data_IF_896680030524
#
_entry.id   IF_896680030524
#
_cell.length_a   1.000
_cell.length_b   1.000
_cell.length_c   1.000
_cell.angle_alpha   90.00
_cell.angle_beta   90.00
_cell.angle_gamma   90.00
#
_symmetry.space_group_name_H-M   'P 1'
#
loop_
_entity.id
_entity.type
_entity.pdbx_description
1 polymer ?
#
# COMPACT_ATOMS: atom_id res chain seq x y z
N UNK A 1 1.29 -34.43 6.27
CA UNK A 1 2.53 -34.34 5.29
C UNK A 1 2.63 -33.40 3.99
N UNK A 2 3.24 -31.91 4.09
CA UNK A 2 3.59 -31.27 2.99
C UNK A 2 3.94 -31.78 2.11
N UNK A 3 3.25 -31.90 0.48
CA UNK A 3 3.82 -32.15 -0.46
C UNK A 3 5.18 -31.57 -0.74
N UNK A 4 6.34 -32.38 -1.62
CA UNK A 4 7.28 -31.86 -1.83
C UNK A 4 7.61 -29.79 -2.27
N UNK A 5 6.36 -29.72 -3.40
CA UNK A 5 6.37 -28.29 -3.98
C UNK A 5 6.04 -27.52 -2.58
N UNK A 6 5.22 -27.63 -1.35
CA UNK A 6 5.07 -27.00 -0.86
C UNK A 6 6.45 -26.28 -0.10
N UNK A 7 7.11 -27.51 0.12
CA UNK A 7 8.22 -26.95 1.14
C UNK A 7 9.30 -26.25 0.29
N UNK A 8 9.28 -26.49 -0.94
CA UNK A 8 9.80 -25.69 -2.14
C UNK A 8 9.44 -24.00 -2.30
N UNK A 9 8.15 -24.00 -2.23
CA UNK A 9 7.84 -22.93 -2.35
C UNK A 9 8.46 -21.78 -0.47
N UNK A 10 7.64 -22.33 0.24
CA UNK A 10 8.17 -22.16 1.81
C UNK A 10 9.47 -21.57 2.02
N UNK A 11 10.38 -21.94 1.55
CA UNK A 11 11.75 -22.24 1.09
C UNK A 11 12.45 -20.76 0.48
N UNK A 12 11.75 -20.74 -0.43
CA UNK A 12 11.84 -19.59 -1.69
C UNK A 12 11.53 -17.98 -1.19
N UNK A 13 10.27 -18.48 -0.89
CA UNK A 13 9.23 -17.44 -0.53
C UNK A 13 10.29 -17.19 1.39
N UNK A 14 10.55 -17.45 1.99
CA UNK A 14 11.56 -17.27 3.18
C UNK A 14 12.71 -16.46 2.70
N UNK A 15 13.67 -17.14 1.89
CA UNK A 15 14.69 -16.69 1.07
C UNK A 15 14.27 -14.80 0.80
N UNK A 16 13.35 -15.22 0.01
CA UNK A 16 12.91 -13.78 -0.96
C UNK A 16 13.12 -12.43 0.57
N UNK A 17 12.26 -12.75 1.56
CA UNK A 17 11.79 -12.53 2.61
C UNK A 17 13.18 -11.42 3.44
N UNK A 18 14.33 -12.55 3.60
CA UNK A 18 15.40 -12.01 4.07
C UNK A 18 15.83 -11.26 3.32
N UNK A 19 16.18 -11.89 2.30
CA UNK A 19 17.12 -10.94 0.88
C UNK A 19 16.09 -9.44 1.27
N UNK A 20 14.94 -9.21 0.86
CA UNK A 20 14.17 -7.89 1.33
C UNK A 20 14.52 -7.23 2.77
N UNK A 21 14.23 -7.95 3.89
CA UNK A 21 15.19 -7.27 4.90
C UNK A 21 16.50 -6.88 5.11
N UNK A 22 16.87 -7.15 4.50
CA UNK A 22 18.70 -6.95 4.20
C UNK A 22 18.72 -6.27 3.02
N UNK A 23 17.61 -5.66 2.70
CA UNK A 23 17.73 -4.49 1.37
C UNK A 23 18.72 -4.83 -0.36
N UNK A 24 18.41 -6.14 0.17
CA UNK A 24 19.13 -6.67 -1.34
C UNK A 24 17.90 -7.65 -2.36
N UNK A 25 17.42 -6.24 -3.12
CA UNK A 25 16.33 -6.13 -3.96
C UNK A 25 16.15 -7.11 -5.29
N UNK A 26 17.42 -7.12 -5.73
CA UNK A 26 17.83 -7.95 -6.85
C UNK A 26 17.52 -9.25 -6.61
N UNK A 27 17.99 -9.63 -5.53
CA UNK A 27 17.70 -11.14 -5.16
C UNK A 27 16.42 -11.74 -4.60
N UNK A 28 15.85 -10.79 -3.77
CA UNK A 28 14.57 -11.11 -3.27
C UNK A 28 13.88 -11.17 -4.51
N UNK A 29 13.84 -10.22 -5.40
CA UNK A 29 13.07 -10.45 -6.70
C UNK A 29 13.57 -11.61 -7.72
N UNK A 30 14.12 -12.18 -7.34
CA UNK A 30 14.95 -13.29 -8.38
C UNK A 30 14.39 -14.63 -7.52
N UNK A 31 14.44 -14.88 -6.35
CA UNK A 31 13.52 -15.56 -5.29
C UNK A 31 12.10 -15.83 -5.71
N UNK A 32 11.48 -14.74 -6.02
CA UNK A 32 10.03 -14.20 -6.39
C UNK A 32 9.79 -15.06 -7.69
N UNK A 33 10.75 -14.70 -8.66
CA UNK A 33 10.39 -15.05 -9.69
C UNK A 33 10.59 -16.55 -10.14
N UNK A 34 11.73 -17.37 -9.18
CA UNK A 34 11.92 -18.97 -9.36
C UNK A 34 10.55 -19.35 -8.77
N UNK A 35 9.54 -18.87 -8.08
CA UNK A 35 8.83 -19.43 -7.40
C UNK A 35 7.95 -20.16 -8.73
N UNK A 36 7.01 -21.10 -8.47
CA UNK A 36 6.27 -21.55 -9.40
C UNK A 36 4.79 -20.65 -9.57
N UNK A 37 4.57 -20.70 -10.98
CA UNK A 37 3.59 -19.96 -11.34
C UNK A 37 1.97 -19.97 -10.87
N UNK A 38 1.63 -21.33 -10.26
CA UNK A 38 0.29 -21.98 -8.89
C UNK A 38 0.82 -20.78 -8.02
N UNK A 39 1.86 -20.39 -7.60
CA UNK A 39 1.74 -19.57 -6.00
C UNK A 39 1.76 -17.50 -6.69
N UNK A 40 2.08 -17.77 -7.58
CA UNK A 40 2.46 -15.98 -8.49
C UNK A 40 1.06 -15.08 -7.74
N UNK A 41 0.42 -15.86 -7.54
CA UNK A 41 -1.32 -15.08 -6.92
C UNK A 41 -1.09 -14.75 -5.83
N UNK A 42 -0.38 -15.67 -4.72
CA UNK A 42 -0.63 -15.10 -3.47
C UNK A 42 -0.50 -14.23 -2.75
N UNK A 43 -1.38 -13.32 -1.96
CA UNK A 43 -1.36 -12.89 -1.70
C UNK A 43 0.20 -11.88 -0.85
N UNK A 44 0.83 -12.46 -0.45
CA UNK A 44 2.22 -12.91 0.50
C UNK A 44 3.54 -12.45 -0.61
N UNK A 45 3.02 -12.80 -1.85
CA UNK A 45 3.85 -12.96 -3.13
C UNK A 45 3.50 -11.52 -3.57
N UNK A 46 2.56 -11.13 -3.99
CA UNK A 46 2.06 -9.78 -4.38
C UNK A 46 2.38 -8.98 -3.39
N UNK A 47 2.17 -8.99 -2.05
CA UNK A 47 2.97 -8.15 -0.67
C UNK A 47 4.02 -7.91 -1.05
N UNK A 48 5.46 -8.83 -1.20
CA UNK A 48 6.37 -8.21 -1.22
C UNK A 48 7.31 -7.51 -2.20
N UNK A 49 6.16 -8.45 -3.91
CA UNK A 49 6.35 -7.86 -5.11
C UNK A 49 6.49 -6.55 -5.18
N UNK A 50 5.26 -5.34 -4.69
CA UNK A 50 4.84 -4.12 -3.99
C UNK A 50 5.62 -3.41 -3.52
N UNK A 51 6.68 -4.06 -2.47
CA UNK A 51 7.36 -3.55 -1.55
C UNK A 51 8.16 -3.18 -2.80
N UNK A 52 8.95 -4.12 -3.43
CA UNK A 52 10.29 -3.57 -4.21
C UNK A 52 9.35 -2.83 -5.35
N UNK A 53 8.11 -2.83 -5.83
CA UNK A 53 8.13 -1.65 -6.89
C UNK A 53 7.91 -0.37 -6.21
N UNK A 54 7.53 -0.57 -5.24
CA UNK A 54 7.04 0.79 -4.24
C UNK A 54 8.32 1.39 -4.10
N UNK A 55 9.27 0.89 -3.74
CA UNK A 55 10.45 1.31 -3.30
C UNK A 55 11.14 1.73 -4.39
N UNK A 56 10.93 1.39 -5.70
CA UNK A 56 12.02 1.89 -6.87
C UNK A 56 10.97 3.10 -7.26
N UNK A 57 9.74 3.22 -6.53
CA UNK A 57 8.66 4.25 -7.49
C UNK A 57 7.97 4.00 -8.65
N UNK A 58 7.88 2.45 -9.19
CA UNK A 58 7.22 2.18 -10.51
C UNK A 58 6.20 1.87 -9.73
N UNK A 59 5.60 3.18 -10.05
CA UNK A 59 4.11 3.14 -9.46
C UNK A 59 3.09 2.71 -10.30
N UNK A 60 3.04 2.93 -11.62
CA UNK A 60 2.19 2.38 -12.78
C UNK A 60 2.25 0.37 -12.55
N UNK A 61 3.47 0.20 -12.16
CA UNK A 61 3.79 -0.94 -12.32
C UNK A 61 3.04 -1.65 -10.56
N UNK A 62 3.40 -1.14 -9.83
CA UNK A 62 2.97 -1.39 -8.53
C UNK A 62 1.57 -1.11 -8.71
N UNK A 63 0.75 -0.44 -9.14
CA UNK A 63 -0.86 -0.56 -9.41
C UNK A 63 -1.19 -1.31 -10.10
N UNK A 64 -0.89 -2.49 -11.16
CA UNK A 64 -0.70 -3.44 -11.94
C UNK A 64 -1.13 -4.45 -10.61
N UNK A 65 -0.14 -4.51 -9.61
CA UNK A 65 0.29 -5.55 -8.57
C UNK A 65 -0.67 -5.71 -8.01
N UNK A 66 -1.21 -3.95 -7.09
CA UNK A 66 -1.92 -3.58 -6.22
C UNK A 66 -3.43 -4.13 -6.21
N UNK A 67 -3.59 -4.06 -7.66
CA UNK A 67 -5.18 -4.48 -8.22
C UNK A 67 -5.34 -6.03 -8.23
N UNK A 68 -4.03 -6.41 -8.22
CA UNK A 68 -3.95 -8.03 -8.40
C UNK A 68 -4.45 -8.37 -6.63
N UNK A 69 -3.91 -7.71 -5.88
CA UNK A 69 -3.92 -8.21 -4.44
C UNK A 69 -5.30 -8.11 -4.39
N UNK A 70 -6.11 -6.63 -4.63
CA UNK A 70 -7.68 -6.63 -4.31
C UNK A 70 -8.48 -7.87 -4.44
N UNK A 71 -7.91 -8.33 -5.72
CA UNK A 71 -8.39 -9.70 -6.05
C UNK A 71 -8.53 -10.40 -5.04
N UNK A 72 -7.26 -11.10 -4.90
CA UNK A 72 -6.58 -12.52 -4.28
C UNK A 72 -6.88 -12.36 -2.30
N UNK A 73 -7.24 -10.62 -2.05
CA UNK A 73 -7.52 -10.57 -0.75
C UNK A 73 -8.62 -9.22 -0.38
N UNK A 74 -10.03 -9.76 -0.81
CA UNK A 74 -11.00 -8.19 -1.11
C UNK A 74 -11.21 -8.11 -0.05
N UNK A 75 -10.71 -8.69 0.98
CA UNK A 75 -11.12 -8.55 2.57
C UNK A 75 -9.93 -7.76 3.59
N UNK A 76 -8.98 -7.88 2.72
CA UNK A 76 -7.79 -7.41 3.16
C UNK A 76 -7.45 -5.56 2.85
N UNK A 77 -6.81 -4.94 3.89
CA UNK A 77 -6.69 -3.12 3.43
C UNK A 77 -4.95 -3.19 2.64
N UNK A 78 -4.24 -3.78 2.70
CA UNK A 78 -3.36 -3.79 2.10
C UNK A 78 -3.23 -3.53 0.57
N UNK A 79 -4.11 -4.21 -0.38
CA UNK A 79 -4.53 -3.93 -2.13
C UNK A 79 -4.74 -2.79 -2.33
N UNK A 80 -5.89 -2.11 -1.48
CA UNK A 80 -6.71 -0.95 -1.48
C UNK A 80 -5.85 0.26 -1.09
N UNK A 81 -5.11 0.50 0.21
CA UNK A 81 -4.09 1.19 0.61
C UNK A 81 -3.13 1.87 -0.80
N UNK A 82 -2.15 0.34 -0.85
CA UNK A 82 -1.72 0.56 -2.10
C UNK A 82 -2.16 0.79 -3.25
N UNK A 83 -3.22 0.78 -3.81
CA UNK A 83 -3.66 1.33 -4.76
C UNK A 83 -4.15 2.65 -4.94
N UNK A 84 -4.52 2.73 -4.04
CA UNK A 84 -4.97 4.24 -3.77
C UNK A 84 -3.79 5.33 -3.56
N UNK A 85 -2.06 5.35 -2.74
CA UNK A 85 -1.26 5.42 -2.87
C UNK A 85 -0.32 5.60 -4.29
N UNK A 86 -0.49 4.94 -5.29
CA UNK A 86 -0.19 4.30 -6.32
C UNK A 86 -0.43 5.09 -7.71
N UNK A 87 -2.39 5.12 -7.31
CA UNK A 87 -3.03 6.28 -8.23
C UNK A 87 -2.66 7.64 -7.94
N UNK A 88 -2.57 7.97 -6.89
CA UNK A 88 -2.58 9.16 -6.52
C UNK A 88 -0.56 9.64 -7.19
N UNK A 89 -0.04 9.03 -6.74
CA UNK A 89 1.81 9.26 -7.43
C UNK A 89 1.82 9.56 -8.96
N UNK A 90 1.19 9.01 -9.55
CA UNK A 90 0.69 9.13 -10.87
C UNK A 90 -0.54 10.16 -11.57
N UNK A 91 -0.88 10.81 -10.35
CA UNK A 91 -1.56 12.27 -10.53
C UNK A 91 -3.31 11.70 -11.12
N UNK A 92 -3.30 10.82 -10.49
CA UNK A 92 -5.17 10.03 -10.54
C UNK A 92 -5.80 10.16 -9.20
N UNK A 93 -5.74 11.45 -8.44
CA UNK A 93 -5.94 11.58 -7.06
C UNK A 93 -7.74 10.97 -6.67
N UNK A 94 -7.97 11.67 -7.74
CA UNK A 94 -9.83 11.22 -7.66
C UNK A 94 -9.79 9.94 -7.64
N UNK A 95 -9.63 9.12 -8.38
CA UNK A 95 -9.46 7.38 -8.46
C UNK A 95 -9.00 7.12 -7.50
N UNK A 96 -7.56 7.50 -6.86
CA UNK A 96 -7.26 7.12 -5.34
C UNK A 96 -8.11 7.25 -4.28
N UNK A 97 -8.91 8.44 -4.32
CA UNK A 97 -10.08 8.15 -3.16
C UNK A 97 -11.07 7.41 -3.86
N UNK A 98 -11.68 7.00 -4.99
CA UNK A 98 -12.48 6.25 -5.06
C UNK A 98 -12.26 4.53 -4.77
N UNK A 99 -11.29 4.30 -4.86
CA UNK A 99 -10.50 2.73 -4.66
C UNK A 99 -10.62 2.80 -3.31
N UNK A 100 -9.99 3.68 -2.41
CA UNK A 100 -10.76 3.63 -0.96
C UNK A 100 -11.88 3.83 -0.12
N UNK A 101 -12.82 4.10 -1.12
CA UNK A 101 -13.85 4.24 -0.71
C UNK A 101 -14.78 3.14 -0.90
N UNK A 102 -14.40 2.29 -1.98
CA UNK A 102 -14.67 0.54 -2.49
C UNK A 102 -14.41 -0.23 -1.91
N UNK A 103 -13.05 0.03 -0.73
CA UNK A 103 -12.42 -1.04 -0.52
C UNK A 103 -12.98 -1.37 1.11
N UNK A 104 -12.69 -2.77 1.30
CA UNK A 104 -13.22 -3.51 2.31
C UNK A 104 -13.00 -2.77 3.88
N UNK A 105 -14.27 -2.88 4.58
CA UNK A 105 -14.34 -2.00 5.88
C UNK A 105 -13.15 -2.34 6.34
N UNK A 106 -12.32 -3.28 6.42
CA UNK A 106 -11.05 -3.40 7.55
C UNK A 106 -10.03 -2.05 7.15
N UNK A 107 -10.19 -1.46 5.95
CA UNK A 107 -9.60 -0.02 5.98
C UNK A 107 -9.82 1.09 7.26
N UNK A 108 -11.14 1.32 7.71
CA UNK A 108 -11.38 2.10 8.33
C UNK A 108 -10.53 1.69 10.07
N UNK A 109 -10.03 0.45 10.10
CA UNK A 109 -9.40 0.28 11.45
C UNK A 109 -7.88 0.81 10.92
N UNK A 110 -7.41 1.26 9.41
CA UNK A 110 -5.95 1.84 9.53
C UNK A 110 -5.74 3.59 9.47
N UNK A 111 -5.31 4.01 10.21
CA UNK A 111 -4.56 5.22 10.65
C UNK A 111 -4.33 5.81 8.99
N UNK A 112 -3.38 4.98 8.24
CA UNK A 112 -3.06 5.56 6.78
C UNK A 112 -3.90 5.78 6.48
N UNK A 113 -5.14 4.98 6.04
CA UNK A 113 -6.90 5.19 4.98
C UNK A 113 -7.15 6.66 5.87
N UNK A 114 -7.28 7.09 6.99
CA UNK A 114 -7.36 8.11 7.19
C UNK A 114 -6.63 9.28 6.25
N UNK A 115 -5.13 9.25 7.07
CA UNK A 115 -4.55 10.31 6.42
C UNK A 115 -4.34 10.55 4.98
N UNK A 116 -4.78 8.99 4.09
CA UNK A 116 -4.62 9.34 2.31
C UNK A 116 -5.52 9.99 2.16
N UNK A 117 -6.91 9.46 2.44
CA UNK A 117 -8.18 10.46 2.36
C UNK A 117 -7.84 12.35 2.85
N UNK A 118 -7.30 11.87 3.73
CA UNK A 118 -7.12 13.93 4.44
C UNK A 118 -6.09 14.44 3.30
N UNK A 119 -5.28 13.81 2.54
CA UNK A 119 -4.21 14.53 1.67
C UNK A 119 -4.70 14.49 0.08
N UNK A 120 -6.19 13.22 -0.12
CA UNK A 120 -6.26 13.61 -1.40
C UNK A 120 -7.74 14.66 -0.96
N UNK A 121 -8.60 14.81 -0.18
CA UNK A 121 -9.62 15.71 -0.18
C UNK A 121 -8.98 17.09 -0.62
N UNK A 122 -7.33 17.35 0.22
CA UNK A 122 -7.06 18.84 0.31
C UNK A 122 -6.63 19.13 -1.10
N UNK A 123 -6.47 18.06 -2.01
CA UNK A 123 -5.61 18.26 -3.15
C UNK A 123 -7.04 18.24 -4.15
N UNK A 124 -7.93 17.82 -3.97
CA UNK A 124 -9.27 17.94 -4.51
C UNK A 124 -10.28 19.23 -3.94
N UNK A 125 -9.53 20.39 -3.04
CA UNK A 125 -9.82 21.43 -2.55
C UNK A 125 -10.88 21.39 -1.43
N UNK A 126 -11.15 19.98 -1.22
CA UNK A 126 -12.37 19.62 0.26
C UNK A 126 -11.36 19.91 1.19
N UNK A 127 -11.23 21.06 2.07
CA UNK A 127 -10.69 21.49 2.82
C UNK A 127 -11.35 20.83 4.52
N UNK A 128 -12.36 21.28 4.16
CA UNK A 128 -13.23 20.50 5.58
C UNK A 128 -13.24 19.35 5.82
N UNK A 129 -13.45 18.53 4.94
CA UNK A 129 -13.25 16.94 4.53
C UNK A 129 -12.15 16.48 5.43
N UNK A 130 -10.94 16.90 3.88
CA UNK A 130 -9.64 16.93 4.93
C UNK A 130 -9.58 16.96 6.50
N UNK A 131 -9.76 17.66 6.92
CA UNK A 131 -9.49 17.51 8.63
C UNK A 131 -10.04 17.02 9.42
N UNK A 132 -11.58 16.72 8.84
CA UNK A 132 -11.90 15.62 9.48
C UNK A 132 -11.14 14.23 9.57
N UNK A 133 -10.73 13.48 8.47
CA UNK A 133 -9.68 12.28 7.83
C UNK A 133 -8.63 12.66 8.62
N UNK A 134 -8.18 14.21 8.73
CA UNK A 134 -6.36 14.12 9.37
C UNK A 134 -6.80 14.04 10.64
N UNK A 135 -7.83 14.39 11.27
CA UNK A 135 -8.37 14.50 12.79
C UNK A 135 -8.42 12.81 13.74
N UNK A 136 -8.92 11.88 12.32
CA UNK A 136 -9.60 10.36 13.02
C UNK A 136 -8.01 10.19 12.78
N UNK A 137 -7.36 10.08 11.79
CA UNK A 137 -6.13 9.61 11.21
C UNK A 137 -5.04 9.59 12.81
N UNK A 138 -4.62 11.41 13.46
CA UNK A 138 -3.99 11.42 14.39
C UNK A 138 -4.41 10.97 15.71
N UNK A 139 -6.26 11.26 15.47
CA UNK A 139 -6.57 9.91 17.34
C UNK A 139 -6.19 8.77 17.21
N UNK A 140 -6.25 8.12 15.79
CA UNK A 140 -6.04 6.63 15.51
C UNK A 140 -4.61 6.08 15.78
N UNK A 141 -3.35 6.86 15.36
CA UNK A 141 -1.87 6.78 15.32
C UNK A 141 -1.64 8.75 15.19
N UNK A 142 -0.73 9.27 16.93
CA UNK A 142 -0.50 10.59 16.84
C UNK A 142 1.18 10.81 15.94
N UNK A 143 1.74 9.73 15.38
CA UNK A 143 2.60 10.56 14.65
C UNK A 143 2.36 10.68 13.17
N UNK A 144 1.03 10.47 13.00
CA UNK A 144 0.72 11.37 11.64
C UNK A 144 0.85 12.57 11.73
N UNK A 145 0.47 12.88 12.93
CA UNK A 145 0.49 14.37 13.28
C UNK A 145 1.76 15.07 12.62
N UNK A 146 3.05 14.67 13.02
CA UNK A 146 3.96 15.17 12.79
C UNK A 146 4.32 14.63 11.21
N UNK A 147 4.18 13.51 10.47
CA UNK A 147 3.96 13.84 9.05
C UNK A 147 3.29 14.71 8.20
N UNK A 148 2.08 14.66 8.88
CA UNK A 148 0.97 15.97 8.47
C UNK A 148 1.59 17.46 7.92
N UNK A 149 2.56 18.07 9.02
CA UNK A 149 3.51 19.29 9.07
C UNK A 149 4.12 19.50 7.99
N UNK A 150 4.63 18.61 7.47
CA UNK A 150 5.63 18.40 6.67
C UNK A 150 5.51 17.38 5.08
N UNK A 151 3.94 17.34 5.27
CA UNK A 151 3.45 16.59 3.80
C UNK A 151 3.11 17.61 2.79
N UNK A 152 4.11 17.83 1.64
CA UNK A 152 3.66 18.96 0.75
C UNK A 152 2.21 19.03 0.04
N UNK A 153 1.46 17.62 0.67
CA UNK A 153 -0.33 18.02 0.04
C UNK A 153 -1.30 18.77 0.86
N UNK A 154 -0.77 18.53 1.73
CA UNK A 154 -1.55 18.93 3.05
C UNK A 154 -1.03 20.59 3.58
N UNK A 155 0.11 21.24 2.42
CA UNK A 155 0.13 22.81 2.33
C UNK A 155 -0.83 23.51 2.53
N UNK A 156 -2.11 23.87 1.92
CA UNK A 156 -2.88 24.22 2.29
C UNK A 156 -3.56 24.32 4.08
N UNK A 157 -3.33 23.32 4.77
CA UNK A 157 -3.64 22.89 6.37
C UNK A 157 -2.43 23.07 7.18
N UNK A 158 -1.34 23.17 6.94
CA UNK A 158 -0.03 23.39 7.73
C UNK A 158 -0.28 24.33 9.23
N UNK A 159 -0.35 25.58 8.60
CA UNK A 159 -1.19 26.59 9.56
C UNK A 159 -1.67 26.17 10.88
N UNK A 160 -2.72 25.18 10.69
CA UNK A 160 -3.81 24.60 11.48
C UNK A 160 -4.05 23.14 11.91
N UNK A 161 -2.92 22.08 11.42
CA UNK A 161 -2.43 20.91 11.88
C UNK A 161 -1.98 20.83 12.80
#
# INVERSE_FOLDING_TARGET
MLNSVDVDFQRQFRAACGYAELGMTSESVAELNAIDDQYQGRPEILQLRLHHLMRKKQWTRALTVSRRLCRAAPEASAGFLHAGFCLHQIGRTKEAKEVLLRGPTALLKEPIYYYNMGCYEVLLGNLKDARVHLQISFKMDSSFRDLAKRDPDLRPLHSTL
#
